data_IF_140113168922
#
_entry.id   IF_140113168922
#
_cell.length_a   1.000
_cell.length_b   1.000
_cell.length_c   1.000
_cell.angle_alpha   90.00
_cell.angle_beta   90.00
_cell.angle_gamma   90.00
#
_symmetry.space_group_name_H-M   'P 1'
#
loop_
_entity.id
_entity.type
_entity.pdbx_description
1 polymer ?
#
# COMPACT_ATOMS: atom_id res chain seq x y z
N UNK A 1 -24.95 -17.69 -56.29
CA UNK A 1 -25.45 -16.44 -55.70
C UNK A 1 -25.73 -16.75 -54.85
N UNK A 2 -24.28 -16.15 -53.75
CA UNK A 2 -24.39 -14.83 -53.27
C UNK A 2 -24.76 -14.45 -51.82
N UNK A 3 -23.94 -14.38 -50.93
CA UNK A 3 -24.08 -13.95 -49.64
C UNK A 3 -25.30 -13.84 -48.69
N UNK A 4 -24.44 -13.65 -47.58
CA UNK A 4 -24.81 -12.73 -46.55
C UNK A 4 -26.25 -13.14 -45.56
N UNK A 5 -25.47 -13.80 -44.49
CA UNK A 5 -25.78 -13.71 -43.29
C UNK A 5 -24.67 -14.09 -42.35
N UNK A 6 -23.66 -13.04 -42.75
CA UNK A 6 -23.35 -12.03 -41.61
C UNK A 6 -23.16 -13.04 -40.17
N UNK A 7 -21.31 -13.27 -40.20
CA UNK A 7 -21.06 -13.09 -39.34
C UNK A 7 -21.48 -12.32 -38.10
N UNK A 8 -22.04 -12.27 -37.32
CA UNK A 8 -22.25 -11.86 -35.84
C UNK A 8 -21.56 -11.84 -35.04
N UNK A 9 -20.34 -11.17 -35.28
CA UNK A 9 -19.93 -10.65 -34.04
C UNK A 9 -20.57 -10.31 -32.88
N UNK A 10 -21.30 -11.44 -32.05
CA UNK A 10 -21.29 -10.70 -30.65
C UNK A 10 -20.54 -11.28 -29.58
N UNK A 11 -19.40 -9.74 -29.62
CA UNK A 11 -18.57 -9.67 -28.75
C UNK A 11 -18.66 -10.23 -27.29
N UNK A 12 -18.19 -10.88 -27.00
CA UNK A 12 -18.58 -11.96 -25.29
C UNK A 12 -17.42 -12.51 -24.96
N UNK A 13 -16.01 -12.69 -25.24
CA UNK A 13 -15.26 -13.31 -25.21
C UNK A 13 -14.72 -12.81 -23.84
N UNK A 14 -15.81 -13.18 -22.56
CA UNK A 14 -15.30 -13.44 -21.87
C UNK A 14 -13.49 -13.96 -21.20
N UNK A 15 -12.99 -13.06 -21.39
CA UNK A 15 -11.71 -13.38 -21.83
C UNK A 15 -11.17 -14.22 -20.29
N UNK A 16 -11.36 -15.85 -20.15
CA UNK A 16 -10.71 -16.63 -19.48
C UNK A 16 -9.52 -16.30 -19.53
N UNK A 17 -8.77 -15.37 -19.09
CA UNK A 17 -7.19 -15.47 -19.32
C UNK A 17 -6.75 -16.18 -18.51
N UNK A 18 -5.76 -17.44 -18.86
CA UNK A 18 -5.22 -18.78 -18.63
C UNK A 18 -4.52 -18.24 -16.73
N UNK A 19 -4.68 -19.12 -16.19
CA UNK A 19 -4.10 -18.25 -15.17
C UNK A 19 -3.31 -19.11 -15.47
N UNK A 20 -1.98 -18.45 -15.72
CA UNK A 20 -0.05 -19.05 -15.56
C UNK A 20 0.30 -18.23 -14.32
N UNK A 21 0.93 -19.68 -13.85
CA UNK A 21 2.20 -19.76 -13.23
C UNK A 21 2.97 -19.26 -13.55
N UNK A 22 3.18 -17.90 -12.96
CA UNK A 22 4.71 -17.04 -13.05
C UNK A 22 5.77 -17.50 -12.21
N UNK A 23 7.04 -17.95 -13.29
CA UNK A 23 8.63 -18.67 -12.41
C UNK A 23 8.98 -17.29 -11.53
N UNK A 24 9.82 -17.60 -10.70
CA UNK A 24 10.26 -16.69 -10.05
C UNK A 24 11.58 -15.97 -11.05
N UNK A 25 11.81 -16.01 -11.78
CA UNK A 25 12.71 -15.44 -13.12
C UNK A 25 12.43 -14.60 -13.37
N UNK A 26 10.97 -14.94 -14.00
CA UNK A 26 10.12 -13.69 -14.31
C UNK A 26 9.54 -12.81 -13.53
N UNK A 27 9.77 -12.72 -12.69
CA UNK A 27 9.57 -11.50 -11.05
C UNK A 27 10.41 -10.96 -11.23
N UNK A 28 9.98 -9.32 -11.22
CA UNK A 28 11.03 -8.33 -10.96
C UNK A 28 10.25 -7.39 -9.93
N UNK A 29 10.83 -7.47 -8.76
CA UNK A 29 10.58 -7.11 -7.43
C UNK A 29 10.86 -5.77 -7.48
N UNK A 30 11.46 -4.19 -8.34
CA UNK A 30 11.57 -3.02 -7.96
C UNK A 30 10.59 -2.22 -8.22
N UNK A 31 9.37 -2.79 -8.59
CA UNK A 31 8.17 -1.92 -8.14
C UNK A 31 7.26 -2.12 -6.80
N UNK A 32 7.37 -3.39 -6.26
CA UNK A 32 7.29 -3.46 -5.03
C UNK A 32 8.29 -2.88 -3.78
N UNK A 33 9.47 -3.07 -3.89
CA UNK A 33 10.61 -2.67 -3.52
C UNK A 33 10.60 -1.15 -3.14
N UNK A 34 9.85 -0.83 -4.43
CA UNK A 34 9.78 0.95 -4.41
C UNK A 34 8.69 1.34 -3.24
N UNK A 35 7.45 0.73 -3.86
CA UNK A 35 6.18 0.74 -2.54
C UNK A 35 6.97 0.50 -1.69
N UNK A 36 7.53 -0.32 -0.72
CA UNK A 36 8.54 -0.60 0.70
C UNK A 36 8.92 0.55 1.03
N UNK A 37 9.54 0.71 0.38
CA UNK A 37 11.23 1.76 0.50
C UNK A 37 10.05 3.28 0.78
N UNK A 38 9.28 3.52 -0.12
CA UNK A 38 8.48 4.85 0.01
C UNK A 38 7.65 5.05 1.21
N UNK A 39 7.22 3.87 1.40
CA UNK A 39 5.80 3.57 3.13
C UNK A 39 7.06 3.59 4.06
N UNK A 40 7.87 2.61 3.89
CA UNK A 40 8.93 3.60 5.18
C UNK A 40 9.29 4.59 5.24
N UNK A 41 9.81 5.55 4.15
CA UNK A 41 10.27 6.56 4.31
C UNK A 41 9.25 7.53 4.85
N UNK A 42 7.96 7.34 4.29
CA UNK A 42 6.82 8.42 5.19
C UNK A 42 6.40 8.08 6.43
N UNK A 43 6.76 6.58 6.85
CA UNK A 43 6.52 6.27 8.42
C UNK A 43 7.69 7.03 9.21
N UNK A 44 9.20 6.78 8.76
CA UNK A 44 9.80 7.65 9.44
C UNK A 44 9.70 9.44 9.62
N UNK A 45 9.49 10.10 8.51
CA UNK A 45 9.08 11.24 8.37
C UNK A 45 8.04 11.65 9.19
N UNK A 46 6.73 10.90 9.63
CA UNK A 46 5.73 11.01 10.24
C UNK A 46 5.97 10.72 11.79
N UNK A 47 6.85 9.79 12.01
CA UNK A 47 7.38 9.35 12.96
C UNK A 47 8.29 10.68 13.54
N UNK A 48 8.99 10.77 12.87
CA UNK A 48 10.00 12.29 13.22
C UNK A 48 8.72 13.46 13.75
N UNK A 49 8.20 13.77 12.69
CA UNK A 49 6.94 14.70 13.17
C UNK A 49 6.50 14.51 14.46
N UNK A 50 6.20 13.58 14.87
CA UNK A 50 5.63 13.54 15.87
C UNK A 50 6.36 13.84 17.35
N UNK A 51 7.57 13.39 17.02
CA UNK A 51 8.46 13.96 17.68
C UNK A 51 8.64 14.96 17.80
N UNK A 52 8.95 16.04 16.88
CA UNK A 52 8.87 17.18 17.33
C UNK A 52 7.57 17.93 17.76
N UNK A 53 6.34 17.19 17.40
CA UNK A 53 5.34 18.11 18.07
C UNK A 53 5.30 17.35 19.37
N UNK A 54 5.78 16.38 20.03
CA UNK A 54 5.55 15.72 21.27
C UNK A 54 7.16 16.41 22.47
N UNK A 55 8.41 16.87 22.00
CA UNK A 55 9.11 17.12 22.56
C UNK A 55 9.64 18.51 22.13
N UNK A 56 9.03 19.31 21.04
CA UNK A 56 9.80 20.75 21.11
C UNK A 56 8.34 21.90 20.87
N UNK A 57 7.89 21.90 22.29
CA UNK A 57 6.65 22.49 22.98
C UNK A 57 6.11 22.16 24.07
N UNK A 58 6.42 22.85 24.82
CA UNK A 58 5.92 22.64 26.08
C UNK A 58 4.31 22.71 26.49
N UNK A 59 3.88 21.91 26.72
CA UNK A 59 2.45 21.34 26.68
C UNK A 59 2.05 19.57 27.15
N UNK A 60 0.99 19.56 27.71
CA UNK A 60 0.60 18.15 28.20
C UNK A 60 0.86 16.93 27.22
N UNK A 61 1.96 16.04 27.18
CA UNK A 61 2.08 15.27 26.46
C UNK A 61 1.41 13.99 26.68
N UNK A 62 1.20 12.93 25.65
CA UNK A 62 0.31 11.77 25.70
C UNK A 62 1.19 10.76 26.59
N UNK A 63 2.52 10.97 26.79
CA UNK A 63 2.78 10.00 27.58
C UNK A 63 2.89 10.30 29.39
N UNK A 64 2.93 11.93 29.73
CA UNK A 64 3.68 12.86 30.32
C UNK A 64 2.42 12.63 31.61
N UNK A 65 0.87 12.49 30.94
CA UNK A 65 -0.51 12.59 32.08
C UNK A 65 -0.70 11.35 32.37
N UNK A 66 -0.43 10.11 31.61
CA UNK A 66 -0.48 8.88 31.53
C UNK A 66 0.30 7.55 32.71
N UNK A 67 1.73 8.78 32.55
CA UNK A 67 3.16 7.84 33.26
C UNK A 67 2.99 8.85 34.39
N UNK A 68 2.59 9.85 35.21
CA UNK A 68 2.51 9.69 36.09
C UNK A 68 1.34 9.14 37.25
N UNK A 69 0.53 8.82 36.28
CA UNK A 69 -0.60 8.02 37.28
C UNK A 69 -0.89 6.57 37.07
N UNK A 70 0.00 5.46 37.38
CA UNK A 70 0.36 4.25 36.98
C UNK A 70 2.00 4.16 38.33
N UNK A 71 2.81 4.74 38.63
CA UNK A 71 3.66 4.26 38.92
C UNK A 71 4.15 4.59 40.57
N UNK A 72 2.85 5.46 41.63
CA UNK A 72 3.64 5.32 42.93
C UNK A 72 2.29 5.27 43.65
N UNK A 73 2.38 4.11 44.20
CA UNK A 73 1.08 4.28 45.10
C UNK A 73 1.51 2.50 45.76
#
# INVERSE_FOLDING_TARGET
>A
MSSATEQRDAGGGRTDQPVREIGHDEYDPIGTLTLILGYFVLLLLLWIFMYFVEFLGNDPTVIGTLATGVGLA
#
